data_IF_845531638207
#
_entry.id   IF_845531638207
#
_cell.length_a   1.000
_cell.length_b   1.000
_cell.length_c   1.000
_cell.angle_alpha   90.00
_cell.angle_beta   90.00
_cell.angle_gamma   90.00
#
_symmetry.space_group_name_H-M   'P 1'
#
loop_
_entity.id
_entity.type
_entity.pdbx_description
1 polymer ?
#
# COMPACT_ATOMS: atom_id res chain seq x y z
N UNK A 1 -20.30 -0.69 15.23
CA UNK A 1 -19.90 -2.39 15.39
C UNK A 1 -18.65 -3.00 14.97
N UNK A 2 -17.99 -3.90 15.97
CA UNK A 2 -16.60 -4.35 14.99
C UNK A 2 -17.72 -5.72 13.58
N UNK A 3 -17.29 -5.94 12.80
CA UNK A 3 -17.22 -7.00 11.98
C UNK A 3 -16.83 -7.86 11.95
N UNK A 4 -17.00 -9.01 11.67
CA UNK A 4 -16.69 -10.80 11.92
C UNK A 4 -15.34 -10.70 10.89
N UNK A 5 -15.82 -9.71 9.43
CA UNK A 5 -14.84 -9.49 8.35
C UNK A 5 -13.37 -9.15 9.19
N UNK A 6 -13.55 -8.04 10.04
CA UNK A 6 -12.54 -7.12 10.44
C UNK A 6 -11.41 -8.09 11.32
N UNK A 7 -11.47 -9.04 11.48
CA UNK A 7 -10.45 -10.15 12.30
C UNK A 7 -9.75 -11.20 11.56
N UNK A 8 -10.22 -11.43 10.68
CA UNK A 8 -10.04 -12.16 9.32
C UNK A 8 -9.16 -11.45 7.87
N UNK A 9 -9.26 -10.31 7.97
CA UNK A 9 -8.80 -9.06 7.17
C UNK A 9 -7.33 -9.01 7.28
N UNK A 10 -6.68 -9.80 5.91
CA UNK A 10 -5.47 -9.66 6.24
C UNK A 10 -4.83 -8.37 6.85
N UNK A 11 -4.68 -7.37 5.97
CA UNK A 11 -4.26 -6.11 6.00
C UNK A 11 -4.04 -5.85 7.84
N UNK A 12 -5.69 -6.11 8.42
CA UNK A 12 -5.32 -5.78 9.96
C UNK A 12 -4.59 -7.09 10.47
N UNK A 13 -4.64 -8.42 10.21
CA UNK A 13 -3.96 -9.34 10.98
C UNK A 13 -2.18 -9.40 10.74
N UNK A 14 -1.66 -8.01 9.59
CA UNK A 14 -0.61 -7.99 9.39
C UNK A 14 0.17 -7.11 9.87
N UNK A 15 -0.68 -5.83 11.37
CA UNK A 15 -0.36 -5.02 12.03
C UNK A 15 -0.10 -5.74 13.52
N UNK A 16 0.62 -4.75 14.40
CA UNK A 16 0.73 -5.74 15.69
C UNK A 16 -0.28 -5.19 16.17
N UNK A 17 -0.89 -6.53 17.39
CA UNK A 17 -2.10 -5.93 18.43
C UNK A 17 -2.48 -4.82 18.72
N UNK A 18 -1.40 -3.99 19.22
CA UNK A 18 -1.90 -2.53 19.48
C UNK A 18 -2.13 -1.42 18.43
N UNK A 19 -1.80 -1.90 17.62
CA UNK A 19 -1.96 -1.30 16.16
C UNK A 19 -3.21 -1.68 16.01
N UNK A 20 -3.74 -3.04 15.55
CA UNK A 20 -4.87 -2.92 15.70
C UNK A 20 -6.03 -2.54 16.73
N UNK A 21 -5.59 -2.54 17.74
CA UNK A 21 -6.54 -1.87 18.36
C UNK A 21 -6.75 -0.37 18.50
N UNK A 22 -5.25 0.28 18.88
CA UNK A 22 -5.11 1.65 17.73
C UNK A 22 -6.35 2.03 16.68
N UNK A 23 -6.09 1.53 15.50
CA UNK A 23 -7.45 1.35 14.56
C UNK A 23 -8.76 1.08 14.88
N UNK A 24 -9.11 -0.17 15.79
CA UNK A 24 -10.57 0.09 16.15
C UNK A 24 -11.05 1.81 17.10
N UNK A 25 -9.70 2.09 17.81
CA UNK A 25 -10.21 3.04 18.83
C UNK A 25 -10.11 4.13 17.59
N UNK A 26 -9.90 4.72 16.80
CA UNK A 26 -9.44 5.34 16.13
C UNK A 26 -10.97 5.75 15.58
N UNK A 27 -12.00 4.73 15.65
CA UNK A 27 -13.26 4.54 14.65
C UNK A 27 -14.03 5.10 15.84
N UNK A 28 -13.92 5.51 16.72
CA UNK A 28 -14.51 6.08 17.93
C UNK A 28 -14.46 7.68 17.77
N UNK A 29 -12.81 8.17 17.82
CA UNK A 29 -13.02 9.77 17.62
C UNK A 29 -12.62 10.19 16.63
N UNK A 30 -12.71 9.41 15.26
CA UNK A 30 -12.90 10.04 14.30
C UNK A 30 -13.84 10.74 13.91
N UNK A 31 -14.34 12.27 13.09
CA UNK A 31 -15.31 12.59 12.68
C UNK A 31 -15.82 11.94 11.76
N UNK A 32 -17.79 12.10 11.30
CA UNK A 32 -18.13 11.18 10.63
C UNK A 32 -17.76 11.13 9.36
N UNK A 33 -16.49 11.64 8.97
CA UNK A 33 -16.02 11.05 7.89
C UNK A 33 -14.56 9.91 7.73
N UNK A 34 -14.56 9.74 9.22
CA UNK A 34 -13.45 9.28 9.14
C UNK A 34 -11.83 9.95 9.19
N UNK A 35 -11.67 11.29 10.12
CA UNK A 35 -10.96 12.02 9.83
C UNK A 35 -10.52 12.18 11.37
N UNK A 36 -8.90 12.13 11.63
CA UNK A 36 -8.73 12.22 13.30
C UNK A 36 -7.73 13.57 12.92
N UNK A 37 -7.55 14.33 14.00
CA UNK A 37 -5.89 15.34 13.88
C UNK A 37 -4.57 14.00 14.17
N UNK A 38 -3.50 14.41 13.10
CA UNK A 38 -2.69 13.61 14.34
C UNK A 38 -2.07 14.03 14.98
N UNK A 39 -2.65 14.18 15.94
CA UNK A 39 -1.43 14.42 17.16
C UNK A 39 -1.61 13.46 18.29
N UNK A 40 -0.80 12.83 18.40
CA UNK A 40 -0.23 11.45 19.05
C UNK A 40 0.02 11.51 20.39
N UNK A 41 0.18 12.72 20.79
CA UNK A 41 -0.24 12.75 22.39
C UNK A 41 -1.95 12.61 22.83
N UNK A 42 -2.77 13.24 21.82
CA UNK A 42 -4.29 13.06 22.02
C UNK A 42 -4.96 11.86 21.64
N UNK A 43 -4.52 11.00 20.52
CA UNK A 43 -4.73 9.53 20.21
C UNK A 43 -4.21 8.98 21.00
N UNK A 44 -2.92 8.84 22.02
CA UNK A 44 -2.65 8.10 23.41
C UNK A 44 -3.29 8.72 24.26
N UNK A 45 -3.55 9.51 24.76
CA UNK A 45 -4.73 9.93 25.73
C UNK A 45 -5.92 9.12 25.20
N UNK A 46 -6.77 9.17 23.97
CA UNK A 46 -7.88 8.87 23.85
C UNK A 46 -7.91 7.11 23.83
N UNK A 47 -6.94 6.94 23.23
CA UNK A 47 -7.02 5.05 23.49
C UNK A 47 -6.41 4.59 24.07
N UNK A 48 -5.24 4.75 24.75
CA UNK A 48 -4.79 4.10 25.81
C UNK A 48 -4.34 5.09 27.04
N UNK A 49 -5.04 5.98 27.82
CA UNK A 49 -5.31 6.65 28.54
C UNK A 49 -4.22 5.99 29.77
N UNK A 50 -4.30 4.65 30.31
CA UNK A 50 -3.97 3.60 31.46
C UNK A 50 -2.59 3.53 30.92
N UNK A 51 -1.99 2.63 29.53
CA UNK A 51 -1.37 1.95 29.41
C UNK A 51 0.21 3.12 29.75
N UNK A 52 1.69 2.24 29.59
CA UNK A 52 2.55 2.79 30.23
C UNK A 52 3.12 2.56 28.46
N UNK A 53 2.70 3.31 27.43
CA UNK A 53 3.20 3.27 25.89
C UNK A 53 4.03 4.91 25.63
N UNK A 54 4.99 5.09 25.24
CA UNK A 54 5.77 6.08 25.09
C UNK A 54 4.91 6.60 23.71
N UNK A 55 5.35 7.52 23.30
CA UNK A 55 4.96 8.65 21.95
C UNK A 55 5.28 8.01 20.59
N UNK A 56 6.63 7.56 20.37
CA UNK A 56 7.13 6.89 19.64
C UNK A 56 6.49 5.49 19.36
N UNK A 57 6.14 4.30 20.23
CA UNK A 57 5.24 3.58 20.17
C UNK A 57 3.72 3.94 19.13
N UNK A 58 3.11 4.85 19.74
CA UNK A 58 1.98 5.27 19.20
C UNK A 58 2.42 5.36 17.61
N UNK A 59 3.14 6.26 17.12
CA UNK A 59 3.72 6.62 15.76
C UNK A 59 4.45 5.41 15.33
N UNK A 60 4.67 4.68 15.46
CA UNK A 60 5.09 3.17 15.20
C UNK A 60 4.03 2.33 14.79
N UNK A 61 2.90 2.49 15.56
CA UNK A 61 1.56 1.53 15.22
C UNK A 61 0.67 2.66 14.76
N UNK A 62 0.46 3.49 14.13
CA UNK A 62 -0.07 4.55 13.30
C UNK A 62 0.96 4.47 11.95
N UNK A 63 2.01 4.29 12.01
CA UNK A 63 2.63 3.95 10.41
C UNK A 63 3.09 2.74 10.17
N UNK A 64 2.29 1.90 10.78
CA UNK A 64 1.69 0.35 10.46
C UNK A 64 0.50 0.57 10.26
N UNK A 65 0.03 0.96 10.30
CA UNK A 65 -2.07 1.45 9.87
C UNK A 65 -1.66 2.09 8.24
N UNK A 66 -0.96 3.11 8.47
CA UNK A 66 0.16 3.53 7.36
C UNK A 66 0.48 2.43 6.12
N UNK A 67 1.15 2.05 6.47
CA UNK A 67 2.28 0.76 5.66
C UNK A 67 1.17 -0.66 5.09
N UNK A 68 0.14 -0.99 5.87
CA UNK A 68 -1.19 -1.53 5.82
C UNK A 68 -2.29 -0.90 4.97
N UNK A 69 -1.95 0.57 4.24
CA UNK A 69 -3.25 1.20 3.68
C UNK A 69 -4.90 1.25 4.12
N UNK A 70 -4.57 1.24 5.77
CA UNK A 70 -5.65 0.73 6.76
C UNK A 70 -6.03 2.57 6.79
N UNK A 71 -4.76 3.61 6.98
CA UNK A 71 -5.15 5.25 7.16
C UNK A 71 -3.98 5.42 6.71
N UNK A 72 -4.28 6.88 6.37
CA UNK A 72 -3.37 8.27 5.48
C UNK A 72 -3.37 9.47 6.41
N UNK A 73 -2.30 9.49 5.98
CA UNK A 73 -1.56 10.76 6.70
C UNK A 73 -1.77 12.02 5.91
N UNK A 74 -1.92 12.84 5.98
CA UNK A 74 -2.35 14.27 4.98
C UNK A 74 -2.89 15.72 5.62
N UNK A 75 -2.07 17.01 5.31
CA UNK A 75 -1.69 17.82 5.78
C UNK A 75 -3.25 18.99 4.98
N UNK A 76 -3.62 19.73 5.87
CA UNK A 76 -4.49 20.85 5.38
C UNK A 76 -4.56 21.83 6.46
N UNK A 77 -4.97 22.56 5.55
CA UNK A 77 -4.78 24.28 6.68
C UNK A 77 -3.87 24.82 7.78
N UNK A 78 -2.85 23.90 6.94
CA UNK A 78 -1.26 23.97 7.89
C UNK A 78 -1.31 23.12 9.18
N UNK A 79 -2.57 21.47 8.87
CA UNK A 79 -2.49 21.09 10.29
C UNK A 79 -2.40 19.41 9.65
N UNK A 80 -1.50 18.50 10.33
CA UNK A 80 -1.69 17.21 9.72
C UNK A 80 -2.96 16.43 10.72
N UNK A 81 -3.80 15.29 9.76
CA UNK A 81 -4.70 14.54 10.31
C UNK A 81 -4.20 13.33 9.58
N UNK A 82 -5.25 12.30 10.28
CA UNK A 82 -5.04 10.80 10.23
C UNK A 82 -6.93 10.53 9.02
N UNK A 83 -6.93 10.05 7.90
CA UNK A 83 -8.06 9.94 7.56
C UNK A 83 -7.95 8.16 7.57
N UNK A 84 -9.36 7.50 8.28
CA UNK A 84 -9.08 6.17 8.00
C UNK A 84 -10.17 5.94 6.82
N UNK A 85 -8.96 5.09 6.18
CA UNK A 85 -9.86 4.41 4.24
C UNK A 85 -11.06 3.58 4.53
N UNK A 86 -11.51 3.63 3.60
CA UNK A 86 -12.69 2.51 3.53
C UNK A 86 -13.63 2.74 4.55
N UNK A 87 -13.82 4.40 4.71
CA UNK A 87 -15.30 4.46 6.08
C UNK A 87 -16.51 4.28 6.01
N UNK A 88 -16.82 4.23 4.90
CA UNK A 88 -18.13 3.78 4.60
C UNK A 88 -18.21 2.47 4.82
N UNK A 89 -17.36 1.54 4.80
CA UNK A 89 -17.53 0.25 5.06
C UNK A 89 -17.14 0.08 6.69
N UNK A 90 -16.65 0.97 7.11
CA UNK A 90 -16.70 0.66 8.86
C UNK A 90 -17.76 0.97 9.37
N UNK A 91 -18.29 2.19 9.07
CA UNK A 91 -19.27 3.47 9.70
C UNK A 91 -20.40 3.56 8.61
N UNK A 92 -21.34 3.41 8.98
CA UNK A 92 -22.62 3.62 7.71
C UNK A 92 -23.54 5.09 8.59
N UNK A 93 -22.80 5.96 8.17
CA UNK A 93 -23.75 7.72 8.99
C UNK A 93 -24.75 8.01 8.23
N UNK A 94 -25.86 7.78 8.50
CA UNK A 94 -27.24 8.78 7.99
C UNK A 94 -26.87 10.75 8.36
N UNK A 95 -26.54 11.27 7.62
CA UNK A 95 -26.48 12.79 7.46
C UNK A 95 -25.27 13.11 8.61
N UNK A 96 -24.21 12.78 8.05
CA UNK A 96 -22.75 13.09 8.67
C UNK A 96 -22.55 14.64 8.83
N UNK A 97 -21.52 14.57 9.80
CA UNK A 97 -21.28 16.34 10.58
C UNK A 97 -19.65 16.01 10.69
N UNK A 98 -19.22 16.31 9.02
CA UNK A 98 -17.58 16.73 9.44
C UNK A 98 -16.97 17.76 10.10
N UNK A 99 -16.42 17.59 10.77
CA UNK A 99 -15.58 18.63 11.69
C UNK A 99 -14.34 19.30 11.10
N UNK A 100 -13.46 18.00 10.44
CA UNK A 100 -12.01 18.22 9.99
C UNK A 100 -11.83 18.14 8.69
N UNK A 101 -11.27 18.95 7.40
CA UNK A 101 -11.02 19.49 6.10
C UNK A 101 -10.98 17.91 5.74
N UNK A 102 -11.42 17.34 4.52
CA UNK A 102 -11.51 15.89 4.16
C UNK A 102 -9.56 16.04 3.08
N UNK A 103 -9.51 15.31 2.92
CA UNK A 103 -7.98 15.15 2.36
C UNK A 103 -8.19 15.37 0.88
N UNK A 104 -9.61 15.71 -0.46
CA UNK A 104 -9.38 16.42 -1.10
C UNK A 104 -9.29 17.90 -1.15
N UNK A 105 -9.26 18.87 0.15
CA UNK A 105 -9.15 20.11 0.39
C UNK A 105 -7.58 20.61 1.13
N UNK A 106 -6.79 19.02 0.97
CA UNK A 106 -5.58 19.03 1.44
C UNK A 106 -4.55 20.13 0.91
N UNK A 107 -3.97 20.76 1.61
CA UNK A 107 -2.78 21.76 1.05
C UNK A 107 -1.91 20.89 0.56
N UNK A 108 -1.41 20.52 -0.44
CA UNK A 108 -0.61 19.65 -1.24
C UNK A 108 0.90 19.95 -0.98
N UNK A 109 1.49 19.59 -0.16
CA UNK A 109 2.71 19.39 0.38
C UNK A 109 3.02 18.33 0.27
N UNK A 110 2.95 17.98 -1.27
CA UNK A 110 3.97 16.56 -1.53
C UNK A 110 4.79 16.59 -0.80
N UNK A 111 5.15 15.36 -0.37
CA UNK A 111 6.91 15.20 0.57
C UNK A 111 7.27 15.61 -1.29
N UNK A 112 8.85 16.25 -1.81
CA UNK A 112 9.22 16.52 -2.62
C UNK A 112 9.30 15.55 -3.64
N UNK A 113 8.19 15.40 -4.54
CA UNK A 113 8.49 14.83 -6.13
C UNK A 113 9.12 15.47 -6.60
N UNK A 114 10.45 15.14 -6.94
CA UNK A 114 10.86 15.64 -8.19
C UNK A 114 10.44 15.82 -9.57
N UNK A 115 10.23 16.88 -10.39
CA UNK A 115 9.52 17.14 -11.11
C UNK A 115 9.24 16.45 -12.58
N UNK A 116 7.95 15.64 -12.25
CA UNK A 116 7.64 14.74 -13.44
C UNK A 116 7.32 15.74 -14.65
N UNK A 117 8.05 16.28 -15.34
CA UNK A 117 7.50 16.91 -16.95
C UNK A 117 6.50 16.14 -17.79
N UNK A 118 5.28 17.00 -17.51
CA UNK A 118 3.99 17.09 -18.43
C UNK A 118 4.45 16.81 -19.72
N UNK A 119 4.41 15.83 -20.79
CA UNK A 119 4.43 16.19 -22.01
C UNK A 119 3.17 14.93 -22.49
N UNK A 120 2.49 15.38 -23.65
CA UNK A 120 1.09 14.99 -23.83
C UNK A 120 1.20 15.85 -25.41
N UNK A 121 0.95 15.16 -26.20
CA UNK A 121 0.68 13.43 -26.60
C UNK A 121 1.24 13.10 -28.01
N UNK A 122 1.51 11.83 -28.40
CA UNK A 122 1.58 11.31 -29.89
C UNK A 122 0.76 10.08 -29.53
N UNK A 123 -0.55 10.23 -30.33
CA UNK A 123 -1.34 9.03 -30.91
C UNK A 123 -0.42 8.21 -31.51
N UNK A 124 -0.08 7.11 -31.38
CA UNK A 124 -0.14 5.87 -32.82
C UNK A 124 -0.90 4.78 -32.79
N UNK A 125 -2.01 4.25 -33.61
CA UNK A 125 -2.96 2.69 -33.11
C UNK A 125 -1.86 2.01 -33.94
N UNK A 126 -2.09 0.78 -33.17
CA UNK A 126 -2.08 -0.69 -34.10
C UNK A 126 -1.42 -1.74 -33.48
N UNK A 127 -1.59 -3.37 -33.34
CA UNK A 127 -2.24 -3.86 -33.32
C UNK A 127 -2.81 -4.82 -32.27
N UNK A 128 -3.81 -5.12 -31.63
CA UNK A 128 -4.23 -6.33 -30.70
C UNK A 128 -3.53 -7.84 -31.15
N UNK A 129 -2.84 -8.01 -30.21
CA UNK A 129 -2.81 -9.40 -29.98
C UNK A 129 -2.07 -9.70 -28.25
N UNK A 130 -3.22 -10.63 -27.50
CA UNK A 130 -3.26 -11.28 -26.41
C UNK A 130 -3.01 -10.53 -24.68
N UNK A 131 -4.36 -10.71 -24.45
CA UNK A 131 -3.99 -9.62 -23.39
C UNK A 131 -2.90 -9.73 -22.30
N UNK A 132 -2.11 -8.71 -22.18
CA UNK A 132 -1.22 -8.29 -21.30
C UNK A 132 -1.66 -8.69 -20.11
N UNK A 133 -2.83 -8.60 -19.41
CA UNK A 133 -2.81 -9.09 -17.93
C UNK A 133 -2.80 -10.73 -17.40
N UNK A 134 -3.22 -11.21 -18.52
CA UNK A 134 -3.82 -12.27 -18.70
C UNK A 134 -2.18 -13.62 -18.57
N UNK A 135 -1.36 -12.46 -19.72
CA UNK A 135 0.05 -13.15 -19.73
C UNK A 135 0.78 -12.93 -18.63
N UNK A 136 0.93 -12.04 -18.23
CA UNK A 136 1.06 -11.72 -16.34
C UNK A 136 0.53 -12.55 -15.36
N UNK A 137 -0.20 -12.85 -15.59
CA UNK A 137 -0.94 -13.92 -14.52
C UNK A 137 -0.53 -15.55 -14.24
N UNK A 138 -0.35 -16.05 -15.77
CA UNK A 138 0.03 -16.88 -16.42
C UNK A 138 1.51 -16.78 -15.74
N UNK A 139 2.77 -16.15 -16.14
CA UNK A 139 3.96 -15.78 -15.63
C UNK A 139 3.68 -15.96 -13.97
N UNK A 140 3.69 -15.24 -13.45
CA UNK A 140 3.36 -15.42 -11.72
C UNK A 140 3.21 -16.58 -11.51
N UNK A 141 2.21 -17.52 -12.22
CA UNK A 141 1.58 -18.70 -11.57
C UNK A 141 2.49 -20.23 -12.04
N UNK A 142 3.30 -19.74 -13.25
CA UNK A 142 4.47 -20.57 -13.61
C UNK A 142 5.39 -20.52 -12.58
N UNK A 143 5.97 -19.26 -12.19
CA UNK A 143 7.09 -18.97 -11.64
C UNK A 143 7.03 -19.70 -9.91
N UNK A 144 5.94 -19.16 -9.57
CA UNK A 144 5.59 -19.95 -8.12
C UNK A 144 4.61 -20.78 -7.98
N UNK A 145 4.49 -21.81 -8.78
CA UNK A 145 3.30 -22.90 -8.77
C UNK A 145 2.14 -22.59 -8.12
N UNK A 146 1.79 -21.38 -8.19
CA UNK A 146 0.56 -21.12 -8.08
C UNK A 146 -0.92 -20.85 -9.17
N UNK A 147 -2.03 -21.08 -8.67
CA UNK A 147 -2.99 -20.68 -9.84
C UNK A 147 -3.80 -19.84 -9.33
N UNK A 148 -3.46 -18.50 -9.44
CA UNK A 148 -4.12 -17.06 -9.64
C UNK A 148 -4.96 -17.13 -10.84
N UNK A 149 -6.30 -16.35 -10.53
CA UNK A 149 -7.30 -15.88 -11.68
C UNK A 149 -7.24 -14.99 -11.90
N UNK A 150 -7.42 -14.41 -13.24
CA UNK A 150 -7.80 -13.07 -13.64
C UNK A 150 -9.41 -12.47 -13.26
N UNK A 151 -8.96 -11.80 -12.25
CA UNK A 151 -10.58 -10.79 -12.01
C UNK A 151 -10.77 -9.61 -12.89
N UNK A 152 -12.14 -9.20 -12.62
CA UNK A 152 -12.61 -8.24 -12.99
C UNK A 152 -11.75 -6.78 -12.45
N UNK A 153 -11.02 -6.75 -11.36
CA UNK A 153 -10.79 -6.17 -10.02
C UNK A 153 -8.89 -5.82 -10.57
N UNK A 154 -8.59 -6.78 -11.11
CA UNK A 154 -6.83 -7.14 -11.26
C UNK A 154 -7.12 -6.22 -12.89
N UNK A 155 -7.93 -6.89 -13.35
CA UNK A 155 -7.90 -6.41 -15.25
C UNK A 155 -8.16 -5.18 -15.29
N UNK A 156 -9.09 -4.40 -14.25
CA UNK A 156 -9.24 -2.54 -13.95
C UNK A 156 -8.03 -1.82 -13.88
N UNK A 157 -7.58 -2.77 -12.60
CA UNK A 157 -6.29 -1.93 -12.19
C UNK A 157 -5.00 -2.20 -13.09
N UNK A 158 -5.01 -3.30 -13.58
CA UNK A 158 -3.46 -3.57 -14.42
C UNK A 158 -3.97 -2.18 -15.70
N UNK A 159 -4.98 -3.00 -16.51
CA UNK A 159 -5.42 -1.35 -17.41
C UNK A 159 -4.91 -0.05 -16.78
N UNK A 160 -5.68 0.50 -16.10
CA UNK A 160 -5.26 1.71 -15.11
C UNK A 160 -3.63 2.11 -15.31
N UNK A 161 -2.94 0.81 -14.79
CA UNK A 161 -1.00 1.05 -15.30
C UNK A 161 -0.49 0.96 -15.93
N UNK A 162 -1.19 0.64 -17.38
CA UNK A 162 -1.04 0.37 -18.66
C UNK A 162 -1.39 1.98 -19.41
N UNK A 163 -2.64 2.57 -18.79
CA UNK A 163 -2.61 3.96 -19.10
C UNK A 163 -1.69 4.76 -18.63
N UNK A 164 -1.34 4.41 -17.45
CA UNK A 164 -0.24 5.92 -16.62
C UNK A 164 1.14 5.07 -17.38
N UNK A 165 1.19 4.78 -18.04
CA UNK A 165 2.34 4.46 -19.03
C UNK A 165 3.28 3.33 -18.71
N UNK A 166 2.99 2.43 -17.80
CA UNK A 166 3.56 1.31 -17.66
C UNK A 166 3.12 0.42 -18.24
N UNK A 167 4.34 -0.93 -18.43
CA UNK A 167 4.14 -1.65 -19.53
C UNK A 167 4.35 -3.39 -18.53
N UNK A 168 3.85 -4.37 -19.60
CA UNK A 168 4.10 -5.89 -18.95
C UNK A 168 5.34 -6.04 -18.26
N UNK A 169 6.00 -5.90 -19.33
CA UNK A 169 7.42 -5.86 -19.06
C UNK A 169 7.91 -5.35 -17.06
N UNK A 170 7.19 -3.84 -17.23
CA UNK A 170 7.89 -3.11 -16.03
C UNK A 170 6.86 -4.47 -14.81
N UNK A 171 5.84 -4.74 -15.12
CA UNK A 171 5.65 -6.00 -13.89
C UNK A 171 6.15 -6.69 -13.49
N UNK A 172 6.62 -7.53 -14.85
CA UNK A 172 7.52 -8.90 -14.34
C UNK A 172 8.59 -8.53 -14.06
N UNK A 173 9.37 -7.16 -14.58
CA UNK A 173 10.56 -6.61 -13.72
C UNK A 173 10.34 -6.75 -12.15
N UNK A 174 9.59 -5.92 -11.55
CA UNK A 174 9.39 -5.23 -10.10
C UNK A 174 8.90 -6.58 -10.18
N UNK A 175 8.09 -7.96 -10.14
CA UNK A 175 7.87 -9.43 -9.48
C UNK A 175 9.54 -10.42 -9.95
N UNK A 176 9.79 -10.10 -10.62
CA UNK A 176 11.39 -10.42 -10.13
C UNK A 176 12.50 -9.96 -9.32
N UNK A 177 11.89 -8.70 -8.80
CA UNK A 177 12.99 -7.37 -8.28
C UNK A 177 12.21 -8.25 -6.74
N UNK A 178 11.45 -8.56 -6.43
CA UNK A 178 10.66 -8.87 -5.29
C UNK A 178 10.57 -10.19 -5.18
N UNK A 179 10.60 -11.24 -5.92
CA UNK A 179 10.94 -12.53 -5.97
C UNK A 179 12.37 -12.85 -5.36
N UNK A 180 13.14 -11.69 -5.32
CA UNK A 180 14.81 -11.76 -5.34
C UNK A 180 15.35 -11.15 -3.62
N UNK A 181 14.32 -10.47 -3.10
CA UNK A 181 14.14 -9.97 -2.12
C UNK A 181 13.83 -11.22 -0.70
N UNK A 182 14.45 -10.87 0.63
CA UNK A 182 14.99 -11.53 1.66
C UNK A 182 13.33 -11.77 2.10
N UNK A 183 12.69 -10.32 2.24
CA UNK A 183 11.55 -10.63 3.06
C UNK A 183 10.73 -11.59 2.49
N UNK A 184 10.34 -11.47 0.43
CA UNK A 184 9.55 -12.48 0.24
C UNK A 184 10.21 -14.02 0.11
N UNK A 185 11.19 -14.15 -0.05
CA UNK A 185 11.73 -15.45 0.39
C UNK A 185 11.51 -15.98 1.48
N UNK A 186 11.56 -15.36 2.68
CA UNK A 186 11.32 -16.13 3.92
C UNK A 186 9.84 -15.72 4.15
N UNK A 187 9.51 -15.40 3.52
CA UNK A 187 7.28 -15.47 3.68
C UNK A 187 6.87 -16.71 2.54
N UNK A 188 8.13 -17.52 2.04
CA UNK A 188 7.66 -18.26 0.60
C UNK A 188 6.67 -17.19 0.34
N UNK A 189 7.28 -16.40 -0.50
CA UNK A 189 6.09 -16.30 -1.57
C UNK A 189 5.01 -15.19 -1.10
N UNK A 190 4.26 -15.26 0.44
CA UNK A 190 2.75 -15.70 0.19
C UNK A 190 2.27 -14.13 -0.05
N UNK A 191 3.06 -13.23 -0.16
CA UNK A 191 2.21 -11.54 -0.43
C UNK A 191 2.80 -11.60 -2.19
N UNK A 192 3.37 -11.90 -2.99
CA UNK A 192 3.47 -11.92 -4.53
C UNK A 192 2.11 -12.58 -4.78
N UNK A 193 1.50 -11.64 -5.17
CA UNK A 193 -0.12 -11.74 -5.84
C UNK A 193 -0.18 -10.86 -6.96
N UNK A 194 -0.97 -11.42 -8.24
CA UNK A 194 -0.88 -10.59 -8.92
C UNK A 194 -1.86 -8.81 -8.48
N UNK A 195 -2.47 -9.13 -7.62
CA UNK A 195 -3.12 -7.62 -7.75
C UNK A 195 -1.72 -6.69 -6.43
N UNK A 196 -0.72 -7.16 -6.08
CA UNK A 196 -0.01 -6.55 -5.10
C UNK A 196 0.61 -5.72 -6.04
N UNK A 197 1.38 -5.84 -7.22
CA UNK A 197 1.69 -5.27 -8.68
C UNK A 197 0.89 -4.56 -9.52
N UNK A 198 -0.25 -4.22 -9.34
CA UNK A 198 -1.46 -3.65 -9.62
C UNK A 198 -1.43 -2.46 -9.03
N UNK A 199 -0.83 -2.06 -7.74
CA UNK A 199 -0.67 -1.12 -7.00
C UNK A 199 0.46 0.07 -7.63
N UNK A 200 0.18 1.30 -7.66
CA UNK A 200 1.31 2.22 -8.82
C UNK A 200 2.44 2.64 -7.43
N UNK A 201 2.34 2.76 -6.41
CA UNK A 201 3.45 2.74 -5.36
C UNK A 201 4.17 1.83 -5.61
N UNK A 202 3.36 0.25 -5.03
CA UNK A 202 4.62 -0.84 -4.95
C UNK A 202 4.52 -1.39 -6.32
N UNK A 203 4.42 -0.70 -7.38
CA UNK A 203 5.17 -1.28 -9.01
C UNK A 203 6.04 -0.59 -8.67
N UNK A 204 6.28 1.11 -8.74
CA UNK A 204 6.92 1.86 -8.57
C UNK A 204 8.03 1.32 -7.54
N UNK A 205 7.70 1.17 -6.14
CA UNK A 205 8.95 0.53 -5.46
C UNK A 205 9.89 -0.64 -5.82
N UNK A 206 9.44 -1.54 -6.47
CA UNK A 206 10.03 -3.47 -6.57
C UNK A 206 10.33 -2.29 -8.62
N UNK A 207 10.00 -1.84 -9.18
CA UNK A 207 10.96 -1.19 -10.60
C UNK A 207 12.39 -0.66 -10.05
N UNK A 208 12.07 0.16 -8.85
CA UNK A 208 13.19 1.06 -8.15
C UNK A 208 14.42 0.26 -6.71
N UNK A 209 13.89 -0.92 -6.90
CA UNK A 209 14.89 -1.62 -6.27
C UNK A 209 15.89 -2.27 -7.03
N UNK A 210 17.21 -1.57 -6.16
CA UNK A 210 18.17 -1.93 -6.94
C UNK A 210 18.44 -3.37 -6.55
N UNK A 211 18.66 -4.70 -7.29
CA UNK A 211 18.92 -5.43 -7.11
C UNK A 211 20.57 -5.52 -6.04
N UNK A 212 21.02 -5.88 -4.81
CA UNK A 212 21.83 -6.38 -4.36
C UNK A 212 21.82 -7.43 -4.78
N UNK A 213 22.35 -8.13 -5.85
CA UNK A 213 22.69 -9.29 -6.45
C UNK A 213 23.59 -9.82 -5.66
N UNK A 214 23.66 -11.01 -4.67
CA UNK A 214 25.23 -11.40 -4.17
C UNK A 214 25.71 -11.16 -5.25
N UNK A 215 27.58 -10.71 -4.90
CA UNK A 215 28.03 -11.29 -6.03
C UNK A 215 28.55 -12.49 -6.27
N UNK A 216 28.77 -12.99 -6.96
CA UNK A 216 28.97 -14.98 -7.37
C UNK A 216 30.15 -14.77 -6.55
N UNK A 217 30.97 -15.48 -5.58
CA UNK A 217 32.07 -15.58 -4.55
C UNK A 217 32.86 -16.15 -5.97
N UNK A 218 33.44 -15.70 -7.38
CA UNK A 218 34.81 -15.04 -6.63
C UNK A 218 35.55 -16.64 -6.76
N UNK A 219 35.32 -17.39 -6.96
CA UNK A 219 36.60 -18.69 -7.14
C UNK A 219 37.80 -17.73 -7.62
N UNK A 220 38.37 -18.02 -6.88
CA UNK A 220 39.90 -17.72 -6.94
C UNK A 220 40.74 -18.60 -6.12
N UNK A 221 40.34 -20.12 -6.77
CA UNK A 221 41.90 -21.17 -6.72
C UNK A 221 42.40 -20.17 -7.35
N UNK A 222 44.07 -20.21 -6.77
CA UNK A 222 45.16 -19.99 -7.52
C UNK A 222 46.57 -19.65 -6.84
N UNK A 223 47.37 -20.47 -5.88
CA UNK A 223 48.56 -20.33 -6.03
C UNK A 223 49.30 -19.27 -5.32
N UNK A 224 49.40 -19.91 -3.88
CA UNK A 224 51.54 -20.04 -3.64
C UNK A 224 51.04 -20.42 -1.53
#
# INVERSE_FOLDING_TARGET
>A
MIKPEFWISEDITSCTLAARLLFVGLWNFCDDNGVHPHATKTIKMEIFPGDNMSFEEIETYIQELVDNDLVVIYKAQGKEYLKVKNWDKHQRIDRPKCRYPNIDKADIETPEQAPVKKVVPAETKDPIKEDACETYISYINSRLGCRFQKTNKVMAQFNARIKDGFTGADFEKAFENAVADEFHRKNNFKYLTPEFFTRPDILQKWLNAKIVVPMEAAEFDAER
#
